data_IF_632463885537
#
_entry.id   IF_632463885537
#
_cell.length_a   1.000
_cell.length_b   1.000
_cell.length_c   1.000
_cell.angle_alpha   90.00
_cell.angle_beta   90.00
_cell.angle_gamma   90.00
#
_symmetry.space_group_name_H-M   'P 1'
#
loop_
_entity.id
_entity.type
_entity.pdbx_description
1 polymer ?
#
# COMPACT_ATOMS: atom_id res chain seq x y z
N UNK A 1 -10.89 -3.47 9.93
CA UNK A 1 -10.71 -1.93 10.14
C UNK A 1 -9.57 -1.77 11.31
N UNK A 2 -8.67 -1.14 10.67
CA UNK A 2 -7.68 -0.59 11.91
C UNK A 2 -9.02 0.74 12.93
N UNK A 3 -9.05 0.69 14.17
CA UNK A 3 -9.57 1.96 15.03
C UNK A 3 -9.00 3.13 14.30
N UNK A 4 -9.89 4.32 13.69
CA UNK A 4 -9.75 5.35 13.18
C UNK A 4 -8.28 5.93 14.50
N UNK A 5 -7.30 6.21 13.83
CA UNK A 5 -6.14 7.18 14.78
C UNK A 5 -6.85 8.89 14.85
N UNK A 6 -7.50 8.34 16.09
CA UNK A 6 -8.27 9.70 16.13
C UNK A 6 -7.59 10.67 17.57
N UNK A 7 -8.07 11.74 17.66
CA UNK A 7 -7.61 12.24 19.38
C UNK A 7 -7.62 11.90 20.30
N UNK A 8 -8.89 10.92 20.43
CA UNK A 8 -8.91 10.07 21.76
C UNK A 8 -8.04 8.98 21.74
N UNK A 9 -7.89 8.43 21.00
CA UNK A 9 -6.81 7.06 20.27
C UNK A 9 -5.75 7.90 21.11
N UNK A 10 -5.08 8.70 20.38
CA UNK A 10 -3.59 9.55 20.05
C UNK A 10 -3.81 9.56 21.91
N UNK A 11 -4.70 10.05 22.66
CA UNK A 11 -3.99 10.42 23.88
C UNK A 11 -3.89 9.15 25.11
N UNK A 12 -4.51 8.02 24.91
CA UNK A 12 -4.44 6.97 25.21
C UNK A 12 -3.11 5.71 24.72
N UNK A 13 -2.40 6.18 23.92
CA UNK A 13 -1.76 5.18 23.28
C UNK A 13 -0.06 5.51 23.66
N UNK A 14 -0.01 4.41 24.28
CA UNK A 14 1.98 4.24 24.38
C UNK A 14 3.00 4.45 24.02
N UNK A 15 2.16 5.09 22.54
CA UNK A 15 3.20 4.82 21.34
C UNK A 15 3.49 6.33 20.36
N UNK A 16 2.34 6.84 21.58
CA UNK A 16 2.26 8.74 20.88
C UNK A 16 3.84 9.29 21.49
N UNK A 17 4.33 9.21 22.31
CA UNK A 17 5.48 9.61 23.10
C UNK A 17 6.95 9.30 22.29
N UNK A 18 6.84 7.96 21.72
CA UNK A 18 7.89 7.65 20.50
C UNK A 18 7.58 8.19 19.34
N UNK A 19 6.37 8.46 18.74
CA UNK A 19 6.51 8.89 17.68
C UNK A 19 6.33 10.77 17.50
N UNK A 20 6.33 11.21 19.22
CA UNK A 20 7.12 12.51 18.83
C UNK A 20 8.39 12.41 18.80
N UNK A 21 9.50 11.59 19.70
CA UNK A 21 10.34 11.72 19.55
C UNK A 21 11.34 11.18 17.86
N UNK A 22 10.21 10.17 17.41
CA UNK A 22 10.57 10.04 15.89
C UNK A 22 10.87 11.50 15.05
N UNK A 23 9.58 12.14 15.32
CA UNK A 23 9.32 13.65 14.57
C UNK A 23 10.39 14.33 14.80
N UNK A 24 10.61 14.06 16.38
CA UNK A 24 12.27 15.35 16.00
C UNK A 24 13.49 14.38 16.16
N UNK A 25 13.66 13.82 15.93
CA UNK A 25 14.63 13.12 15.82
C UNK A 25 14.93 12.96 13.73
N UNK A 26 13.69 12.71 13.10
CA UNK A 26 13.66 13.10 11.75
C UNK A 26 13.91 14.50 11.77
N UNK A 27 13.47 15.65 12.18
CA UNK A 27 13.82 17.01 12.02
C UNK A 27 15.78 16.93 12.36
N UNK A 28 15.90 16.80 13.34
CA UNK A 28 17.22 16.85 13.13
C UNK A 28 18.32 15.99 12.03
N UNK A 29 17.92 14.82 12.26
CA UNK A 29 18.38 14.45 10.61
C UNK A 29 18.62 15.11 9.44
N UNK A 30 17.07 15.67 9.21
CA UNK A 30 17.00 17.07 8.13
C UNK A 30 18.23 18.13 8.35
N UNK A 31 18.03 18.55 9.71
CA UNK A 31 19.06 19.66 9.92
C UNK A 31 20.78 19.43 9.97
N UNK A 32 20.85 18.17 9.73
CA UNK A 32 22.10 17.63 10.29
C UNK A 32 22.41 17.43 8.35
N UNK A 33 21.76 16.94 7.56
CA UNK A 33 22.23 16.77 5.62
C UNK A 33 21.80 18.15 4.99
N UNK A 34 21.40 19.16 5.65
CA UNK A 34 21.12 20.19 5.35
C UNK A 34 21.91 21.36 5.65
N UNK A 35 22.94 20.94 6.66
CA UNK A 35 23.50 22.00 7.38
C UNK A 35 22.99 23.46 7.76
N UNK A 36 21.22 23.17 8.22
CA UNK A 36 20.77 24.29 8.17
C UNK A 36 20.21 24.86 9.67
N UNK A 37 20.99 25.03 10.94
CA UNK A 37 19.97 25.24 11.76
C UNK A 37 18.98 25.29 12.09
N UNK A 38 18.23 26.20 11.45
CA UNK A 38 16.28 26.44 11.55
C UNK A 38 16.14 25.44 11.72
N UNK A 39 16.23 23.94 10.98
CA UNK A 39 15.57 22.87 11.38
C UNK A 39 16.02 22.54 12.63
N UNK A 40 16.71 22.88 12.88
CA UNK A 40 16.97 22.03 14.40
C UNK A 40 16.81 22.96 15.53
N UNK A 41 16.07 24.28 15.19
CA UNK A 41 15.12 25.29 15.69
C UNK A 41 14.19 24.65 16.37
N UNK A 42 13.50 24.62 15.09
CA UNK A 42 12.09 23.73 14.55
C UNK A 42 12.10 22.75 15.64
N UNK A 43 13.01 21.53 15.71
CA UNK A 43 12.83 20.45 16.07
C UNK A 43 12.93 20.53 17.40
N UNK A 44 13.74 21.62 17.98
CA UNK A 44 13.95 21.81 19.62
C UNK A 44 12.63 22.30 20.05
N UNK A 45 11.78 23.67 19.61
CA UNK A 45 11.01 23.75 19.83
C UNK A 45 9.59 22.89 19.73
N UNK A 46 9.56 22.03 18.96
CA UNK A 46 8.52 21.36 18.68
C UNK A 46 8.74 19.87 19.88
N UNK A 47 9.78 19.41 20.43
CA UNK A 47 10.21 18.73 21.31
C UNK A 47 10.13 19.05 22.35
N UNK A 48 10.34 20.45 22.87
CA UNK A 48 9.71 21.30 24.24
C UNK A 48 8.53 21.44 24.40
N UNK A 49 7.33 21.56 23.76
CA UNK A 49 6.12 22.22 23.30
C UNK A 49 5.73 20.34 23.32
N UNK A 50 6.21 19.75 22.68
CA UNK A 50 5.25 18.17 22.78
C UNK A 50 5.65 17.84 24.57
N UNK A 51 6.83 17.90 25.34
CA UNK A 51 6.43 17.29 26.91
C UNK A 51 6.16 18.43 27.59
N UNK A 52 6.24 19.60 26.97
CA UNK A 52 6.07 20.39 28.31
C UNK A 52 4.14 21.04 27.97
N UNK A 53 3.63 20.36 27.04
CA UNK A 53 2.18 20.98 26.45
C UNK A 53 1.77 19.43 25.88
N UNK A 54 1.06 18.67 26.57
CA UNK A 54 0.74 17.20 25.77
C UNK A 54 -0.54 16.90 25.31
N UNK A 55 -1.72 18.15 25.22
CA UNK A 55 -2.22 18.50 24.12
C UNK A 55 -1.73 18.99 22.79
N UNK A 56 -0.78 19.53 22.92
CA UNK A 56 0.02 20.11 21.47
C UNK A 56 0.73 18.86 21.01
N UNK A 57 1.38 17.99 21.69
CA UNK A 57 2.26 17.13 21.29
C UNK A 57 1.05 15.86 20.59
N UNK A 58 0.40 15.69 21.51
CA UNK A 58 -1.07 14.64 20.87
C UNK A 58 -1.58 15.29 19.33
N UNK A 59 -1.94 17.04 19.24
CA UNK A 59 -2.03 17.46 17.59
C UNK A 59 -1.38 17.19 16.65
N UNK A 60 0.44 17.30 17.12
CA UNK A 60 1.46 17.50 16.09
C UNK A 60 1.51 15.73 15.53
N UNK A 61 1.15 14.15 16.57
CA UNK A 61 1.16 13.45 16.06
C UNK A 61 0.00 13.12 15.39
N UNK A 62 -1.13 14.19 16.05
CA UNK A 62 -2.44 13.54 14.44
C UNK A 62 -1.94 14.21 13.27
N UNK A 63 -1.42 15.09 13.34
CA UNK A 63 -1.57 16.01 12.12
C UNK A 63 -0.22 14.67 11.30
N UNK A 64 1.19 14.45 11.89
CA UNK A 64 1.76 13.56 11.47
C UNK A 64 0.77 12.28 10.41
N UNK A 65 -0.23 11.84 11.49
CA UNK A 65 -0.59 10.30 11.07
C UNK A 65 -1.57 11.03 9.68
N UNK A 66 -2.02 12.06 10.00
CA UNK A 66 -3.43 12.52 8.58
C UNK A 66 -2.58 12.75 7.54
N UNK A 67 -0.92 13.11 7.70
CA UNK A 67 -0.29 13.67 6.43
C UNK A 67 0.35 11.74 5.82
N UNK A 68 0.57 10.99 6.93
CA UNK A 68 0.76 9.73 6.63
C UNK A 68 -0.31 8.61 5.81
N UNK A 69 -1.74 9.18 5.99
CA UNK A 69 -2.79 8.36 5.33
C UNK A 69 -2.65 9.29 3.90
N UNK A 70 -2.43 10.44 3.94
CA UNK A 70 -2.77 11.42 2.42
C UNK A 70 -1.58 10.62 1.23
N UNK A 71 -0.24 10.05 2.25
CA UNK A 71 0.72 9.32 1.48
C UNK A 71 0.27 8.43 0.94
N UNK A 72 -0.13 7.58 1.93
CA UNK A 72 -0.46 5.96 1.47
C UNK A 72 -1.71 5.71 0.64
N UNK A 73 -2.69 6.83 0.53
CA UNK A 73 -3.61 7.12 -0.43
C UNK A 73 -2.96 7.15 -2.04
N UNK A 74 -1.78 7.49 -2.11
CA UNK A 74 -1.02 8.01 -3.38
C UNK A 74 0.10 7.04 -3.49
N UNK A 75 0.54 6.45 -2.42
CA UNK A 75 1.75 5.26 -2.66
C UNK A 75 1.40 3.97 -2.28
N UNK A 76 -0.35 3.73 -2.35
CA UNK A 76 -0.54 2.51 -2.17
C UNK A 76 -0.81 1.72 -3.69
N UNK A 77 -1.57 2.66 -4.68
CA UNK A 77 -1.75 2.56 -5.94
C UNK A 77 -0.75 2.68 -7.35
N UNK A 78 0.09 3.59 -6.86
CA UNK A 78 1.25 3.59 -7.02
C UNK A 78 2.11 2.51 -7.36
N UNK A 79 2.73 1.95 -5.92
CA UNK A 79 3.02 0.69 -5.80
C UNK A 79 2.36 -0.57 -6.48
N UNK A 80 1.16 -0.87 -6.49
CA UNK A 80 0.39 -1.61 -7.21
C UNK A 80 0.64 -1.21 -8.33
N UNK A 81 0.45 0.14 -8.98
CA UNK A 81 0.46 0.10 -10.55
C UNK A 81 1.82 -0.43 -10.74
N UNK A 82 2.99 0.02 -10.45
CA UNK A 82 4.53 -0.34 -10.44
C UNK A 82 4.64 -2.31 -10.55
N UNK A 83 4.08 -2.63 -10.04
CA UNK A 83 3.95 -4.01 -9.57
C UNK A 83 3.30 -4.35 -10.75
N UNK A 84 2.04 -4.16 -11.72
CA UNK A 84 1.67 -4.33 -12.82
C UNK A 84 2.82 -4.22 -13.73
N UNK A 85 2.82 -2.96 -13.85
CA UNK A 85 3.73 -2.85 -15.01
C UNK A 85 4.93 -3.65 -15.30
N UNK A 86 5.77 -3.37 -14.13
CA UNK A 86 7.18 -4.20 -13.94
C UNK A 86 7.02 -5.45 -13.97
N UNK A 87 6.51 -7.02 -13.49
CA UNK A 87 5.58 -7.77 -13.21
C UNK A 87 5.08 -8.00 -14.13
N UNK A 88 4.13 -7.85 -14.11
CA UNK A 88 2.22 -8.55 -14.28
C UNK A 88 2.36 -8.37 -15.93
N UNK A 89 2.58 -6.95 -16.52
CA UNK A 89 2.42 -6.58 -18.25
C UNK A 89 3.75 -7.30 -18.99
N UNK A 90 4.87 -7.72 -18.14
CA UNK A 90 5.64 -8.54 -19.16
C UNK A 90 5.37 -9.80 -19.25
N UNK A 91 5.43 -10.03 -17.84
CA UNK A 91 4.61 -11.78 -17.87
C UNK A 91 3.62 -11.83 -18.95
N UNK A 92 2.33 -11.05 -18.93
CA UNK A 92 1.31 -11.22 -19.90
C UNK A 92 1.73 -11.17 -21.31
N UNK A 93 2.79 -10.46 -21.28
CA UNK A 93 3.39 -9.59 -22.24
C UNK A 93 4.28 -11.63 -23.14
N UNK A 94 5.23 -12.26 -22.32
CA UNK A 94 5.54 -13.17 -22.64
C UNK A 94 5.05 -14.35 -22.92
N UNK A 95 3.59 -14.22 -22.13
CA UNK A 95 2.53 -15.44 -22.92
C UNK A 95 1.96 -15.43 -24.01
N UNK A 96 1.63 -14.13 -23.91
CA UNK A 96 1.14 -13.68 -25.17
C UNK A 96 2.15 -13.64 -26.35
N UNK A 97 2.79 -14.03 -26.32
CA UNK A 97 4.43 -13.96 -27.79
C UNK A 97 4.57 -15.73 -27.51
N UNK A 98 4.68 -16.21 -26.29
CA UNK A 98 4.95 -17.69 -26.67
C UNK A 98 4.24 -18.58 -25.85
N UNK A 99 3.36 -18.37 -25.28
CA UNK A 99 2.01 -18.95 -24.55
C UNK A 99 1.21 -19.94 -25.25
N UNK A 100 0.81 -21.08 -25.12
CA UNK A 100 -0.42 -21.14 -25.75
C UNK A 100 -1.64 -20.59 -25.53
N UNK A 101 -2.53 -20.29 -26.57
CA UNK A 101 -3.84 -19.47 -26.89
C UNK A 101 -5.07 -20.59 -25.44
N UNK A 102 -4.76 -20.84 -25.19
CA UNK A 102 -6.17 -21.32 -23.95
C UNK A 102 -7.34 -20.79 -23.72
N UNK A 103 -7.60 -19.63 -23.98
CA UNK A 103 -8.75 -18.90 -24.10
C UNK A 103 -8.94 -19.04 -25.61
N UNK A 104 -8.82 -19.28 -26.58
CA UNK A 104 -8.85 -19.86 -27.99
C UNK A 104 -9.06 -18.49 -28.97
N UNK A 105 -8.72 -17.51 -28.08
CA UNK A 105 -8.99 -16.28 -28.76
C UNK A 105 -8.49 -16.15 -30.60
N UNK A 106 -7.58 -16.84 -30.96
CA UNK A 106 -7.76 -16.77 -32.43
C UNK A 106 -9.03 -18.09 -33.14
N UNK A 107 -9.60 -17.18 -33.85
CA UNK A 107 -10.62 -17.77 -34.70
C UNK A 107 -9.96 -18.62 -35.66
N UNK A 108 -9.66 -19.71 -35.77
CA UNK A 108 -9.12 -20.84 -36.57
C UNK A 108 -9.76 -21.81 -37.19
N UNK A 109 -11.09 -21.81 -36.70
CA UNK A 109 -12.02 -22.43 -36.89
C UNK A 109 -13.52 -22.10 -37.01
N UNK A 110 -14.06 -21.79 -38.28
CA UNK A 110 -15.56 -20.91 -38.16
C UNK A 110 -16.83 -21.03 -37.33
N UNK A 111 -16.09 -21.84 -36.26
CA UNK A 111 -17.63 -22.38 -35.20
C UNK A 111 -16.74 -22.61 -33.61
N UNK A 112 -17.21 -22.24 -32.68
CA UNK A 112 -16.52 -21.89 -31.49
C UNK A 112 -16.97 -23.58 -30.74
N UNK A 113 -17.40 -23.97 -31.71
CA UNK A 113 -17.76 -25.68 -31.13
C UNK A 113 -16.89 -26.36 -30.76
N UNK A 114 -16.42 -27.28 -30.01
CA UNK A 114 -15.43 -28.78 -30.15
C UNK A 114 -16.40 -29.83 -30.36
N UNK A 115 -16.26 -30.64 -31.35
CA UNK A 115 -16.98 -32.10 -31.71
C UNK A 115 -16.26 -32.48 -30.64
N UNK A 116 -16.86 -33.38 -29.44
CA UNK A 116 -15.93 -34.17 -28.05
C UNK A 116 -17.31 -35.50 -28.62
N UNK A 117 -16.21 -36.48 -29.27
CA UNK A 117 -16.06 -37.68 -29.62
C UNK A 117 -15.97 -38.40 -28.07
N UNK A 118 -16.77 -38.03 -27.14
CA UNK A 118 -17.45 -38.97 -25.83
C UNK A 118 -18.25 -39.54 -26.09
N UNK A 119 -17.87 -40.94 -25.81
CA UNK A 119 -18.95 -41.81 -25.31
C UNK A 119 -19.07 -42.23 -23.91
N UNK A 120 -20.38 -41.55 -23.54
CA UNK A 120 -21.18 -41.24 -22.08
C UNK A 120 -21.51 -42.25 -21.62
N UNK A 121 -20.63 -42.27 -19.93
CA UNK A 121 -20.40 -43.47 -19.19
C UNK A 121 -21.54 -42.93 -18.04
N UNK A 122 -21.96 -43.76 -17.08
CA UNK A 122 -22.99 -44.05 -16.39
C UNK A 122 -21.98 -42.90 -15.27
N UNK A 123 -20.89 -42.61 -14.68
CA UNK A 123 -20.02 -41.96 -14.14
C UNK A 123 -20.08 -40.56 -14.47
N UNK A 124 -20.51 -40.08 -15.96
CA UNK A 124 -20.51 -38.68 -16.13
C UNK A 124 -22.36 -38.25 -16.23
N UNK A 125 -23.24 -38.99 -15.99
CA UNK A 125 -24.48 -38.97 -14.89
C UNK A 125 -24.26 -38.78 -13.79
N UNK A 126 -23.33 -39.17 -13.01
CA UNK A 126 -23.27 -39.03 -11.62
C UNK A 126 -22.59 -37.33 -11.28
N UNK A 127 -21.50 -37.44 -12.10
CA UNK A 127 -20.72 -35.93 -11.80
C UNK A 127 -20.30 -35.23 -13.14
N UNK A 128 -22.04 -34.10 -13.37
CA UNK A 128 -21.94 -33.97 -14.79
C UNK A 128 -21.43 -32.73 -15.04
N UNK A 129 -20.20 -32.35 -13.96
CA UNK A 129 -18.97 -30.96 -14.27
C UNK A 129 -17.96 -31.28 -14.40
#
# INVERSE_FOLDING_TARGET
MLPKRDLNFIKTDPETPKTQLVIVTGLLVIAAIFQDETFAYIALIIGVLSIAIKPIGDRIVWGWYKLAELLSKVMNPLILGLLYFLFITPIALLFRLFGNDPLRLKDNKGSLYEIRDHTFSKEDLENPW
#
